data_IF_965952674332
#
_entry.id   IF_965952674332
#
_cell.length_a   1.000
_cell.length_b   1.000
_cell.length_c   1.000
_cell.angle_alpha   90.00
_cell.angle_beta   90.00
_cell.angle_gamma   90.00
#
_symmetry.space_group_name_H-M   'P 1'
#
loop_
_entity.id
_entity.type
_entity.pdbx_description
1 polymer ?
#
# COMPACT_ATOMS: atom_id res chain seq x y z
N UNK A 1 8.70 12.29 -4.94
CA UNK A 1 7.22 12.69 -4.47
C UNK A 1 7.65 14.26 -3.39
N UNK A 2 7.75 15.18 -3.54
CA UNK A 2 7.91 15.73 -2.28
C UNK A 2 7.00 15.27 -0.84
N UNK A 3 7.19 15.79 0.34
CA UNK A 3 6.03 15.39 1.53
C UNK A 3 5.35 15.77 1.18
N UNK A 4 5.11 17.00 0.77
CA UNK A 4 3.97 17.61 0.21
C UNK A 4 2.97 16.81 -1.17
N UNK A 5 3.81 16.65 -1.99
CA UNK A 5 3.11 15.90 -2.88
C UNK A 5 2.42 14.28 -2.49
N UNK A 6 3.19 13.80 -1.08
CA UNK A 6 3.31 12.80 -0.74
C UNK A 6 2.03 12.60 0.46
N UNK A 7 1.79 13.60 1.15
CA UNK A 7 0.46 14.01 1.81
C UNK A 7 -0.76 14.42 1.37
N UNK A 8 -1.26 14.48 0.08
CA UNK A 8 -1.68 14.44 -1.55
C UNK A 8 -2.12 13.70 -1.86
N UNK A 9 -0.72 12.60 -2.20
CA UNK A 9 -1.39 11.41 -2.31
C UNK A 9 -1.98 10.25 -1.67
N UNK A 10 -1.37 10.42 -0.55
CA UNK A 10 -2.13 9.77 0.58
C UNK A 10 -3.52 10.34 0.91
N UNK A 11 -4.20 11.21 1.10
CA UNK A 11 -5.21 11.82 1.15
C UNK A 11 -6.12 11.71 0.33
N UNK A 12 -5.80 11.34 -1.10
CA UNK A 12 -6.98 11.65 -2.22
C UNK A 12 -7.30 9.77 -1.93
N UNK A 13 -8.95 9.65 -2.08
CA UNK A 13 -9.64 8.77 -1.93
C UNK A 13 -10.20 7.69 -3.17
N UNK A 14 -9.30 8.35 -4.35
CA UNK A 14 -8.87 7.63 -5.84
C UNK A 14 -7.89 6.92 -5.54
N UNK A 15 -6.85 6.96 -4.82
CA UNK A 15 -5.52 6.13 -4.55
C UNK A 15 -5.53 5.08 -3.89
N UNK A 16 -5.19 4.00 -4.30
CA UNK A 16 -4.87 2.77 -3.98
C UNK A 16 -3.59 2.86 -3.28
N UNK A 17 -3.38 2.25 -2.19
CA UNK A 17 -2.53 2.47 -1.21
C UNK A 17 -2.32 1.06 -0.66
N UNK A 18 -1.21 0.15 -1.05
CA UNK A 18 -1.11 -1.17 -0.53
C UNK A 18 -0.58 -1.57 0.30
N UNK A 19 -0.18 -1.03 1.66
CA UNK A 19 0.62 -1.51 2.71
C UNK A 19 1.12 -3.12 2.51
N UNK A 20 2.36 -3.81 1.73
CA UNK A 20 2.95 -4.78 1.49
C UNK A 20 4.08 -4.92 2.56
N UNK A 21 4.44 -4.39 3.85
CA UNK A 21 4.79 -4.44 5.19
C UNK A 21 4.29 -5.64 5.86
N UNK A 22 5.02 -6.33 6.73
CA UNK A 22 4.61 -7.46 7.62
C UNK A 22 3.70 -6.97 8.64
N UNK A 23 2.60 -8.16 9.48
CA UNK A 23 1.97 -7.78 10.08
C UNK A 23 2.32 -7.17 11.86
N UNK A 24 4.03 -7.06 12.01
CA UNK A 24 4.00 -7.03 12.86
C UNK A 24 4.51 -4.81 12.62
N UNK A 25 4.83 -4.51 11.51
CA UNK A 25 4.78 -3.56 11.20
C UNK A 25 3.39 -2.66 11.02
N UNK A 26 2.67 -3.03 10.48
CA UNK A 26 1.50 -2.34 10.93
C UNK A 26 0.64 -2.27 11.36
N UNK A 27 0.66 -3.44 12.94
CA UNK A 27 0.59 -2.70 14.22
C UNK A 27 1.13 -1.56 14.98
N UNK A 28 2.35 -0.96 14.20
CA UNK A 28 2.78 0.23 15.04
C UNK A 28 2.30 1.03 14.39
N UNK A 29 1.86 1.25 12.70
CA UNK A 29 0.90 1.98 12.32
C UNK A 29 0.63 1.94 10.80
N UNK A 30 -0.42 2.51 10.17
CA UNK A 30 -0.53 2.30 8.86
C UNK A 30 -1.14 3.62 8.60
N UNK A 31 -1.02 3.79 6.97
CA UNK A 31 -1.87 4.90 6.57
C UNK A 31 -3.69 4.27 6.97
N UNK A 32 -4.41 5.49 6.96
CA UNK A 32 -5.76 4.90 7.59
C UNK A 32 -6.15 4.79 6.33
N UNK A 33 -6.10 4.75 4.98
CA UNK A 33 -6.63 4.41 3.55
C UNK A 33 -6.18 3.03 2.78
N UNK A 34 -4.71 2.36 3.60
CA UNK A 34 -3.97 1.43 3.45
C UNK A 34 -4.58 0.35 3.39
N UNK A 35 -4.01 -0.59 2.15
CA UNK A 35 -4.80 -1.90 2.33
C UNK A 35 -3.99 -3.17 2.58
N UNK A 36 -3.53 -3.75 3.53
CA UNK A 36 -2.64 -4.15 3.80
C UNK A 36 -3.47 -5.79 3.59
N UNK A 37 -2.61 -6.63 2.50
CA UNK A 37 -2.74 -8.15 1.71
C UNK A 37 -2.63 -9.31 2.58
N UNK A 38 -2.05 -8.72 3.84
CA UNK A 38 -1.36 -9.91 4.61
C UNK A 38 -1.08 -11.02 3.68
N UNK A 39 0.24 -10.67 3.20
CA UNK A 39 0.93 -11.94 1.92
C UNK A 39 2.18 -12.17 2.40
N UNK A 40 2.63 -13.36 2.14
CA UNK A 40 4.10 -13.85 2.96
C UNK A 40 5.28 -13.69 1.35
N UNK A 41 4.47 -13.30 0.46
CA UNK A 41 5.55 -13.53 -0.88
C UNK A 41 4.58 -12.74 -1.92
N UNK A 42 5.42 -12.22 -3.04
CA UNK A 42 4.73 -12.04 -4.15
C UNK A 42 3.90 -12.98 -4.88
N UNK A 43 3.92 -14.03 -5.13
CA UNK A 43 2.72 -14.82 -5.66
C UNK A 43 1.59 -14.66 -4.98
N UNK A 44 1.63 -14.84 -3.42
CA UNK A 44 0.65 -14.27 -2.95
C UNK A 44 -0.08 -12.68 -3.08
N UNK A 45 1.07 -11.75 -3.52
CA UNK A 45 0.11 -10.75 -3.14
C UNK A 45 -0.30 -10.58 -4.91
N UNK A 46 0.01 -11.18 -6.16
CA UNK A 46 -0.30 -11.06 -7.33
C UNK A 46 -1.61 -11.42 -7.33
N UNK A 47 -1.77 -13.26 -6.29
CA UNK A 47 -3.27 -13.28 -6.50
C UNK A 47 -4.14 -12.49 -5.66
N UNK A 48 -3.89 -11.53 -4.47
CA UNK A 48 -4.43 -10.64 -3.60
C UNK A 48 -4.82 -9.97 -4.75
N UNK A 49 -4.53 -8.98 -5.95
CA UNK A 49 -4.55 -7.90 -6.53
C UNK A 49 -5.50 -8.57 -7.71
N UNK A 50 -5.29 -9.76 -8.01
CA UNK A 50 -6.02 -10.05 -9.29
C UNK A 50 -7.48 -10.52 -8.41
N UNK A 51 -7.60 -11.16 -7.41
CA UNK A 51 -8.46 -11.37 -6.65
C UNK A 51 -9.50 -9.99 -6.17
N UNK A 52 -8.96 -8.97 -5.72
CA UNK A 52 -9.78 -7.70 -5.40
C UNK A 52 -10.16 -7.20 -7.08
N UNK A 53 -9.85 -7.55 -8.31
CA UNK A 53 -9.61 -6.84 -9.18
C UNK A 53 -9.37 -5.10 -9.25
N UNK A 54 -8.28 -5.10 -8.59
CA UNK A 54 -7.84 -3.90 -8.52
C UNK A 54 -6.70 -3.56 -9.52
N UNK A 55 -7.35 -2.49 -10.64
CA UNK A 55 -6.60 -2.22 -11.65
C UNK A 55 -5.31 -1.53 -11.12
N UNK A 56 -4.32 -1.78 -11.40
CA UNK A 56 -3.16 -1.50 -11.08
C UNK A 56 -2.00 -0.30 -11.75
N UNK A 57 -3.15 0.05 -12.87
CA UNK A 57 -2.79 1.33 -13.87
C UNK A 57 -2.83 3.03 -13.01
N UNK A 58 -3.70 2.31 -11.88
CA UNK A 58 -3.46 3.62 -10.95
C UNK A 58 -2.40 3.33 -9.97
N UNK A 59 -1.56 4.65 -9.45
CA UNK A 59 -0.54 4.65 -9.05
C UNK A 59 -0.37 3.97 -8.13
N UNK A 60 -0.12 2.68 -7.78
CA UNK A 60 0.31 1.91 -6.34
C UNK A 60 1.84 2.50 -5.87
N UNK A 61 1.20 2.48 -4.84
CA UNK A 61 3.09 2.53 -3.81
C UNK A 61 2.69 1.87 -2.68
N UNK A 62 3.59 0.86 -2.76
CA UNK A 62 4.14 -0.04 -2.11
C UNK A 62 5.56 0.42 -1.14
N UNK A 63 4.91 0.40 0.15
CA UNK A 63 5.89 0.68 1.05
C UNK A 63 6.97 -0.41 1.29
N UNK A 64 8.01 -0.49 1.00
CA UNK A 64 9.05 -1.52 1.06
C UNK A 64 10.48 -0.54 2.40
N UNK A 65 10.09 -0.41 3.96
CA UNK A 65 11.31 0.24 4.16
C UNK A 65 11.45 1.94 4.10
N UNK A 66 11.39 2.20 5.18
CA UNK A 66 11.98 3.86 5.16
C UNK A 66 11.77 4.95 5.97
N UNK A 67 11.33 4.43 7.19
CA UNK A 67 11.79 6.00 8.23
C UNK A 67 13.22 6.10 8.30
N UNK A 68 13.47 7.05 7.27
CA UNK A 68 14.54 7.87 7.19
C UNK A 68 14.57 8.84 6.03
#
# INVERSE_FOLDING_TARGET
>A
MTPLEWSNFVEDPNNIIIDVRNDYENKVGTFKNSISPNTKNFREFKDFVKKKNLNLKGKILAFLYGWD
#
